data_IF_717074635170
#
_entry.id   IF_717074635170
#
_cell.length_a   1.000
_cell.length_b   1.000
_cell.length_c   1.000
_cell.angle_alpha   90.00
_cell.angle_beta   90.00
_cell.angle_gamma   90.00
#
_symmetry.space_group_name_H-M   'P 1'
#
loop_
_entity.id
_entity.type
_entity.pdbx_description
1 polymer ?
#
# COMPACT_ATOMS: atom_id res chain seq x y z
N UNK A 1 25.63 -29.05 -10.75
CA UNK A 1 24.21 -28.27 -10.46
C UNK A 1 23.55 -27.64 -10.91
N UNK A 2 23.64 -27.65 -12.55
CA UNK A 2 22.68 -26.87 -13.31
C UNK A 2 21.68 -28.42 -13.67
N UNK A 3 22.45 -29.38 -13.41
CA UNK A 3 21.58 -30.73 -14.23
C UNK A 3 20.54 -31.47 -12.92
N UNK A 4 20.28 -30.55 -11.50
CA UNK A 4 19.60 -31.32 -10.68
C UNK A 4 18.27 -30.25 -10.85
N UNK A 5 18.30 -29.12 -11.06
CA UNK A 5 16.97 -28.32 -11.74
C UNK A 5 16.18 -28.00 -12.55
N UNK A 6 17.22 -28.55 -14.04
CA UNK A 6 16.68 -28.44 -14.96
C UNK A 6 15.76 -27.37 -15.52
N UNK A 7 16.30 -26.09 -15.02
CA UNK A 7 15.46 -25.01 -14.77
C UNK A 7 16.70 -23.70 -14.95
N UNK A 8 16.83 -22.51 -15.88
CA UNK A 8 17.76 -21.94 -15.92
C UNK A 8 17.73 -20.55 -14.73
N UNK A 9 19.12 -20.68 -14.38
CA UNK A 9 19.43 -19.49 -13.27
C UNK A 9 18.95 -18.08 -13.62
N UNK A 10 18.46 -17.77 -13.10
CA UNK A 10 18.79 -15.89 -13.35
C UNK A 10 19.91 -15.31 -12.99
N UNK A 11 20.49 -14.45 -14.17
CA UNK A 11 21.96 -13.50 -13.87
C UNK A 11 21.40 -12.31 -13.90
N UNK A 12 22.30 -11.55 -12.92
CA UNK A 12 22.21 -9.74 -12.84
C UNK A 12 22.93 -9.65 -14.40
N UNK A 13 22.67 -8.03 -15.12
CA UNK A 13 23.13 -7.77 -16.31
C UNK A 13 25.25 -7.80 -16.24
N UNK A 14 25.27 -8.43 -14.47
CA UNK A 14 26.83 -8.36 -14.58
C UNK A 14 27.53 -9.91 -14.57
N UNK A 15 26.53 -10.74 -15.53
CA UNK A 15 26.81 -11.88 -15.60
C UNK A 15 27.27 -12.81 -14.02
N UNK A 16 26.62 -12.08 -12.96
CA UNK A 16 26.96 -12.76 -11.40
C UNK A 16 25.17 -13.39 -11.61
N UNK A 17 25.44 -14.93 -11.15
CA UNK A 17 24.20 -15.41 -10.89
C UNK A 17 23.17 -15.20 -9.61
N UNK A 18 21.90 -14.50 -10.25
CA UNK A 18 20.68 -14.24 -9.44
C UNK A 18 20.14 -15.09 -8.83
N UNK A 19 20.87 -15.79 -7.70
CA UNK A 19 20.15 -17.00 -7.11
C UNK A 19 18.99 -16.20 -5.76
N UNK A 20 19.20 -15.12 -6.22
CA UNK A 20 17.83 -14.42 -4.97
C UNK A 20 16.22 -14.21 -5.92
N UNK A 21 17.09 -13.61 -7.17
CA UNK A 21 15.80 -13.90 -8.30
C UNK A 21 15.46 -15.11 -8.92
N UNK A 22 16.24 -16.07 -9.00
CA UNK A 22 16.03 -17.33 -9.06
C UNK A 22 15.18 -17.89 -8.34
N UNK A 23 14.76 -17.91 -6.80
CA UNK A 23 14.62 -18.07 -6.16
C UNK A 23 13.12 -17.71 -5.49
N UNK A 24 13.32 -16.25 -5.74
CA UNK A 24 11.96 -15.69 -5.17
C UNK A 24 10.70 -16.16 -6.73
N UNK A 25 11.35 -16.37 -7.90
CA UNK A 25 10.83 -16.45 -9.94
C UNK A 25 10.00 -18.10 -9.54
N UNK A 26 10.65 -19.13 -8.68
CA UNK A 26 10.62 -20.28 -9.03
C UNK A 26 10.32 -20.94 -7.65
N UNK A 27 10.63 -20.41 -6.51
CA UNK A 27 10.50 -21.13 -5.00
C UNK A 27 9.42 -19.88 -4.68
N UNK A 28 8.94 -18.64 -4.73
CA UNK A 28 8.70 -17.63 -3.61
C UNK A 28 9.07 -16.59 -3.20
N UNK A 29 8.45 -16.02 -2.53
CA UNK A 29 9.14 -15.21 -1.41
C UNK A 29 9.73 -14.94 -0.75
N UNK A 30 10.94 -14.94 0.23
CA UNK A 30 11.38 -16.19 1.56
C UNK A 30 10.65 -15.26 2.38
N UNK A 31 9.41 -15.89 2.73
CA UNK A 31 9.03 -15.48 3.98
C UNK A 31 9.56 -15.76 5.02
N UNK A 32 10.45 -16.98 5.26
CA UNK A 32 11.24 -16.83 6.66
C UNK A 32 11.99 -15.39 6.94
N UNK A 33 13.03 -14.82 5.78
CA UNK A 33 13.57 -13.28 5.77
C UNK A 33 12.70 -12.70 6.51
N UNK A 34 11.48 -12.36 6.32
CA UNK A 34 10.30 -11.31 6.77
C UNK A 34 9.65 -11.93 8.24
N UNK A 35 10.34 -12.74 8.42
CA UNK A 35 10.13 -13.35 10.33
C UNK A 35 10.49 -12.11 10.89
N UNK A 36 12.03 -11.53 10.83
CA UNK A 36 12.65 -10.94 11.68
C UNK A 36 11.86 -9.24 11.81
N UNK A 37 11.78 -9.23 13.15
CA UNK A 37 10.51 -7.59 13.44
C UNK A 37 10.88 -6.77 13.17
N UNK A 38 12.28 -6.45 12.61
CA UNK A 38 12.91 -5.66 12.23
C UNK A 38 12.97 -5.67 10.91
N UNK A 39 12.20 -5.76 10.13
CA UNK A 39 12.56 -6.90 8.68
C UNK A 39 12.36 -5.30 7.51
N UNK A 40 13.45 -5.07 6.84
CA UNK A 40 13.72 -4.08 5.81
C UNK A 40 12.25 -4.35 4.75
N UNK A 41 11.88 -5.19 4.93
CA UNK A 41 10.37 -5.35 4.09
C UNK A 41 9.23 -4.64 4.91
N UNK A 42 9.16 -4.87 5.70
CA UNK A 42 8.32 -4.17 7.01
C UNK A 42 8.33 -3.02 6.72
N UNK A 43 9.63 -2.24 6.78
CA UNK A 43 9.76 -0.64 6.93
C UNK A 43 9.80 -0.03 5.24
N UNK A 44 9.76 -1.06 4.12
CA UNK A 44 9.53 -0.57 2.69
C UNK A 44 8.15 -0.24 3.05
N UNK A 45 7.28 -1.35 3.27
CA UNK A 45 5.93 -1.38 3.46
C UNK A 45 5.16 -0.45 3.94
N UNK A 46 5.56 -0.33 5.25
CA UNK A 46 5.38 0.93 6.41
C UNK A 46 5.44 1.81 5.35
N UNK A 47 6.08 2.13 4.76
CA UNK A 47 6.69 3.29 3.58
C UNK A 47 5.61 3.64 2.45
N UNK A 48 5.73 2.50 1.70
CA UNK A 48 4.66 2.77 1.24
C UNK A 48 3.25 2.90 1.37
N UNK A 49 2.67 2.41 2.67
CA UNK A 49 1.32 2.24 2.75
C UNK A 49 1.14 3.96 3.30
N UNK A 50 2.09 4.49 3.89
CA UNK A 50 2.11 6.13 4.67
C UNK A 50 2.08 6.86 3.68
N UNK A 51 3.21 6.68 2.35
CA UNK A 51 2.66 7.55 1.25
C UNK A 51 1.65 7.14 0.27
N UNK A 52 1.06 6.06 0.16
CA UNK A 52 0.46 5.82 -0.57
C UNK A 52 -1.21 6.98 -1.25
N UNK A 53 -1.67 7.32 0.21
CA UNK A 53 -2.65 8.72 -0.26
C UNK A 53 -2.20 9.76 -1.00
N UNK A 54 -1.26 10.28 -0.29
CA UNK A 54 -0.56 11.87 -0.84
C UNK A 54 -0.01 10.83 -2.52
N UNK A 55 0.15 9.94 -2.79
CA UNK A 55 0.74 9.32 -3.89
C UNK A 55 -0.67 9.32 -5.18
N UNK A 56 -1.61 8.66 -4.11
CA UNK A 56 -2.66 8.65 -5.03
C UNK A 56 -3.42 10.23 -5.31
N UNK A 57 -3.63 10.69 -4.62
CA UNK A 57 -4.12 12.06 -4.21
C UNK A 57 -3.36 13.22 -5.80
N UNK A 58 -1.71 12.97 -5.75
CA UNK A 58 -1.05 13.20 -6.57
C UNK A 58 -1.08 13.28 -8.09
N UNK A 59 -1.62 11.49 -8.12
CA UNK A 59 -1.66 11.19 -9.81
C UNK A 59 -0.71 9.94 -9.62
N UNK A 60 -0.20 9.68 -8.78
CA UNK A 60 0.93 8.82 -8.74
C UNK A 60 -0.30 7.73 -8.10
N UNK A 61 0.38 6.25 -9.33
CA UNK A 61 0.04 4.76 -9.34
C UNK A 61 0.74 4.19 -8.28
N UNK A 62 0.27 3.40 -7.42
CA UNK A 62 0.59 2.41 -6.32
C UNK A 62 2.26 1.84 -6.78
N UNK A 63 1.93 1.55 -8.57
CA UNK A 63 3.21 0.99 -8.82
C UNK A 63 4.36 1.67 -9.02
N UNK A 64 4.35 3.22 -9.12
CA UNK A 64 5.21 4.48 -9.28
C UNK A 64 5.92 4.60 -8.50
N UNK A 65 5.24 4.31 -6.77
CA UNK A 65 5.27 4.65 -5.65
C UNK A 65 5.87 3.34 -5.27
N UNK A 66 5.70 2.20 -5.06
CA UNK A 66 6.49 1.10 -4.70
C UNK A 66 7.63 1.46 -5.34
N UNK A 67 8.23 1.49 -6.32
CA UNK A 67 9.40 1.74 -7.73
C UNK A 67 10.38 2.78 -6.61
N UNK A 68 9.55 3.62 -6.76
CA UNK A 68 10.68 5.01 -5.87
C UNK A 68 10.88 4.66 -4.47
N UNK A 69 9.79 4.03 -3.89
CA UNK A 69 10.13 3.39 -2.33
C UNK A 69 11.34 2.37 -2.52
N UNK A 70 11.22 1.53 -3.38
CA UNK A 70 12.12 0.52 -3.52
C UNK A 70 13.43 1.28 -4.05
N UNK A 71 13.83 1.90 -4.90
CA UNK A 71 14.64 2.67 -5.48
C UNK A 71 15.61 3.25 -4.23
N UNK A 72 15.10 3.83 -3.17
CA UNK A 72 15.57 4.59 -2.28
C UNK A 72 15.92 3.77 -0.95
N UNK A 73 15.39 2.41 -1.19
CA UNK A 73 15.88 0.94 0.29
C UNK A 73 16.74 0.27 -0.22
N UNK A 74 17.13 -0.06 1.06
CA UNK A 74 18.76 -1.23 0.98
C UNK A 74 17.99 -2.31 0.72
N UNK A 75 16.74 -2.34 -0.12
CA UNK A 75 16.63 -3.53 -0.76
C UNK A 75 17.53 -4.61 -1.33
N UNK A 76 17.85 -5.96 -1.66
CA UNK A 76 18.39 -6.72 -3.19
C UNK A 76 17.77 -6.16 -4.14
N UNK A 77 18.82 -5.74 -5.01
CA UNK A 77 18.56 -5.63 -6.43
C UNK A 77 17.11 -6.20 -7.25
N UNK A 78 16.93 -7.57 -6.74
CA UNK A 78 16.19 -8.33 -7.24
C UNK A 78 14.64 -7.90 -6.81
N UNK A 79 14.58 -6.69 -6.07
CA UNK A 79 13.25 -6.34 -5.67
C UNK A 79 12.81 -5.42 -6.25
N UNK A 80 13.97 -4.52 -7.07
CA UNK A 80 13.91 -3.66 -7.89
C UNK A 80 13.01 -4.22 -9.80
N UNK A 81 12.65 -5.40 -9.75
CA UNK A 81 13.16 -5.82 -11.19
C UNK A 81 11.30 -5.66 -10.91
N UNK A 82 10.39 -5.44 -12.33
CA UNK A 82 9.68 -4.96 -12.54
C UNK A 82 8.10 -5.90 -12.00
N UNK A 83 8.59 -6.99 -11.89
CA UNK A 83 7.93 -8.64 -11.07
C UNK A 83 7.52 -8.17 -9.98
N UNK A 84 8.33 -7.91 -8.72
CA UNK A 84 8.60 -7.85 -7.84
C UNK A 84 8.02 -6.61 -7.35
N UNK A 85 8.44 -5.60 -8.20
CA UNK A 85 7.70 -4.27 -8.11
C UNK A 85 6.13 -4.08 -7.97
N UNK A 86 5.63 -4.58 -9.48
CA UNK A 86 4.15 -5.22 -9.21
C UNK A 86 3.41 -5.78 -8.35
N UNK A 87 4.32 -7.11 -7.81
CA UNK A 87 3.61 -7.66 -6.68
C UNK A 87 3.46 -6.54 -5.40
N UNK A 88 4.32 -6.11 -5.09
CA UNK A 88 4.69 -5.48 -3.81
C UNK A 88 3.62 -4.27 -3.89
N UNK A 89 3.63 -3.67 -5.20
CA UNK A 89 2.22 -2.69 -5.15
C UNK A 89 0.87 -3.48 -5.49
N UNK A 90 0.17 -4.54 -6.01
CA UNK A 90 -0.44 -4.90 -5.33
C UNK A 90 -1.29 -5.52 -4.38
N UNK A 91 0.15 -6.11 -3.43
CA UNK A 91 0.07 -6.32 -2.00
C UNK A 91 -0.51 -4.68 -0.91
N UNK A 92 -0.05 -3.87 -1.89
CA UNK A 92 -0.40 -2.02 -0.91
C UNK A 92 -1.51 -2.16 -1.45
N UNK A 93 -1.85 -2.29 -2.61
CA UNK A 93 -3.60 -2.09 -2.72
C UNK A 93 -4.50 -2.66 -2.44
N UNK A 94 -4.20 -4.04 -1.95
CA UNK A 94 -5.06 -5.29 -1.52
C UNK A 94 -5.10 -5.33 0.15
N UNK A 95 -3.91 -4.78 1.11
CA UNK A 95 -3.56 -4.30 2.40
C UNK A 95 -4.59 -2.81 2.66
N UNK A 96 -4.52 -2.47 1.92
CA UNK A 96 -5.43 -0.81 1.93
C UNK A 96 -6.70 -0.69 1.29
N UNK A 97 -6.76 -1.82 0.78
CA UNK A 97 -8.70 -2.20 0.50
C UNK A 97 -9.13 -2.94 1.71
N UNK A 98 -8.36 -3.96 2.48
CA UNK A 98 -8.85 -4.56 3.41
C UNK A 98 -9.02 -3.31 4.54
N UNK A 99 -7.98 -2.77 4.99
CA UNK A 99 -8.63 -1.95 6.34
C UNK A 99 -9.21 -1.18 5.83
N UNK A 100 -9.96 -0.24 4.80
CA UNK A 100 -10.96 0.37 4.55
C UNK A 100 -11.64 -0.05 4.81
N UNK A 101 -12.25 -1.37 3.99
CA UNK A 101 -13.35 -2.19 3.83
C UNK A 101 -13.76 -2.73 5.20
N UNK A 102 -13.14 -3.04 5.89
CA UNK A 102 -13.29 -4.03 7.46
C UNK A 102 -12.88 -3.18 8.65
N UNK A 103 -12.80 -1.78 8.49
CA UNK A 103 -11.99 -0.79 9.24
C UNK A 103 -11.29 -1.30 10.67
N UNK A 104 -10.30 -1.84 10.18
CA UNK A 104 -9.14 -2.25 10.48
C UNK A 104 -8.79 -1.89 11.77
N UNK A 105 -8.67 -0.54 11.71
CA UNK A 105 -7.73 1.08 12.32
C UNK A 105 -8.22 0.63 13.78
N UNK A 106 -8.73 0.21 14.49
CA UNK A 106 -8.62 0.33 15.91
C UNK A 106 -8.71 -1.07 16.58
N UNK A 107 -8.26 -1.98 15.57
CA UNK A 107 -7.86 -3.61 15.99
C UNK A 107 -6.64 -3.92 16.16
N UNK A 108 -5.82 -4.72 17.54
CA UNK A 108 -4.72 -4.73 17.31
C UNK A 108 -4.22 -6.07 16.25
N UNK A 109 -4.81 -6.70 16.58
CA UNK A 109 -5.16 -7.95 15.50
C UNK A 109 -5.75 -8.03 14.66
N UNK A 110 -5.69 -7.00 13.50
CA UNK A 110 -6.38 -6.98 12.55
C UNK A 110 -6.48 -8.31 11.66
N UNK A 111 -5.69 -9.49 11.47
CA UNK A 111 -6.10 -10.13 10.95
C UNK A 111 -6.80 -11.34 11.54
N UNK A 112 -6.90 -11.54 12.68
CA UNK A 112 -8.27 -11.87 13.70
C UNK A 112 -9.65 -11.51 13.12
N UNK A 113 -9.50 -10.37 13.44
CA UNK A 113 -10.88 -9.40 13.14
C UNK A 113 -11.25 -10.12 11.40
N UNK A 114 -10.15 -9.91 10.07
CA UNK A 114 -10.32 -10.73 9.16
C UNK A 114 -10.48 -11.65 8.85
N UNK A 115 -11.08 -12.98 9.87
CA UNK A 115 -10.89 -14.33 9.89
C UNK A 115 -12.71 -14.17 10.05
N UNK A 116 -12.71 -13.65 11.18
CA UNK A 116 -14.32 -13.49 11.41
C UNK A 116 -15.01 -12.83 10.57
N UNK A 117 -14.74 -11.73 9.84
CA UNK A 117 -15.76 -11.10 9.90
C UNK A 117 -15.78 -11.67 7.36
N UNK A 118 -14.65 -11.86 7.15
CA UNK A 118 -14.10 -12.35 5.67
C UNK A 118 -13.59 -13.47 6.02
N UNK A 119 -13.93 -14.69 6.09
CA UNK A 119 -13.12 -16.15 6.33
C UNK A 119 -12.42 -16.29 4.82
N UNK A 120 -12.65 -15.94 3.73
CA UNK A 120 -12.12 -16.09 2.98
C UNK A 120 -10.94 -15.10 2.22
N UNK A 121 -10.76 -14.19 2.99
CA UNK A 121 -9.80 -12.62 2.40
C UNK A 121 -8.53 -13.35 1.65
N UNK A 122 -7.95 -14.63 2.90
CA UNK A 122 -6.50 -15.40 2.43
C UNK A 122 -6.55 -15.71 0.91
N UNK A 123 -7.39 -16.20 0.12
CA UNK A 123 -7.41 -16.57 -0.54
C UNK A 123 -7.37 -15.41 -2.08
N UNK A 124 -8.04 -14.60 -1.55
CA UNK A 124 -7.81 -13.04 -2.31
C UNK A 124 -6.61 -12.12 -2.48
N UNK A 125 -5.67 -12.83 -1.41
CA UNK A 125 -4.75 -11.95 -1.41
C UNK A 125 -3.83 -12.51 -2.03
N UNK A 126 -2.88 -11.45 -2.60
CA UNK A 126 -1.73 -11.74 -4.02
C UNK A 126 -0.74 -12.85 -3.97
N UNK A 127 -0.20 -13.29 -1.95
CA UNK A 127 0.74 -14.41 -1.86
C UNK A 127 -0.44 -15.35 -0.93
N UNK A 128 -0.12 -17.08 -0.47
CA UNK A 128 -0.70 -17.40 0.03
C UNK A 128 0.16 -17.39 1.37
N UNK A 129 -0.26 -16.98 2.59
CA UNK A 129 0.42 -17.11 3.97
C UNK A 129 -0.52 -17.06 4.61
N UNK A 130 -0.42 -18.97 4.77
CA UNK A 130 -1.27 -19.84 5.25
C UNK A 130 -1.09 -20.72 6.80
N UNK A 131 0.91 -19.82 7.11
CA UNK A 131 1.10 -20.26 8.57
C UNK A 131 1.23 -19.22 8.83
N UNK A 132 1.72 -19.47 10.56
CA UNK A 132 1.85 -19.18 11.75
C UNK A 132 2.28 -17.71 11.75
N UNK A 133 3.72 -17.89 10.63
CA UNK A 133 4.55 -16.55 9.99
C UNK A 133 4.27 -15.92 9.14
N UNK A 134 3.14 -16.30 8.29
CA UNK A 134 2.09 -15.01 7.40
C UNK A 134 1.39 -14.73 8.28
N UNK A 135 0.37 -14.95 9.22
CA UNK A 135 -0.31 -14.35 9.86
C UNK A 135 0.40 -13.39 10.59
N UNK A 136 1.43 -13.79 11.35
CA UNK A 136 2.52 -12.38 12.31
C UNK A 136 2.52 -11.51 10.84
N UNK A 137 3.72 -12.09 10.16
CA UNK A 137 3.50 -10.49 8.81
C UNK A 137 2.11 -10.10 8.39
N UNK A 138 1.55 -10.03 8.17
CA UNK A 138 0.35 -9.46 7.88
C UNK A 138 -0.48 -8.60 8.50
N UNK A 139 -0.90 -9.24 10.43
CA UNK A 139 -0.74 -8.27 11.24
C UNK A 139 0.26 -7.31 11.46
N UNK A 140 1.28 -7.46 11.04
CA UNK A 140 2.72 -6.21 11.08
C UNK A 140 2.17 -4.94 9.76
N UNK A 141 1.97 -5.77 8.75
CA UNK A 141 0.96 -5.28 7.68
C UNK A 141 -0.12 -4.34 7.17
N UNK A 142 -0.70 -5.02 7.85
CA UNK A 142 -2.05 -4.50 8.39
C UNK A 142 -2.19 -3.44 9.43
N UNK A 143 -1.60 -3.44 10.39
CA UNK A 143 -1.33 -2.76 11.70
C UNK A 143 -0.60 -1.43 11.13
N UNK A 144 0.64 -1.49 9.99
CA UNK A 144 1.27 -0.46 9.58
C UNK A 144 -0.06 0.73 8.77
N UNK A 145 -0.55 -0.28 7.87
CA UNK A 145 -1.13 0.47 7.17
C UNK A 145 -2.64 1.08 7.67
N UNK A 146 -3.39 0.01 8.75
CA UNK A 146 -4.09 1.14 9.73
C UNK A 146 -3.92 2.12 10.42
N UNK A 147 -2.31 2.22 10.92
CA UNK A 147 -1.62 3.66 11.37
C UNK A 147 -1.57 4.27 10.19
N UNK A 148 -1.28 4.56 8.99
CA UNK A 148 -1.37 5.15 7.89
C UNK A 148 -2.84 5.29 7.55
N UNK A 149 -3.89 4.35 7.56
CA UNK A 149 -5.40 4.98 7.04
C UNK A 149 -5.91 5.44 8.39
N UNK A 150 -5.14 5.77 10.05
CA UNK A 150 -6.12 6.35 10.68
C UNK A 150 -6.41 7.71 10.39
N UNK A 151 -4.84 8.74 10.17
CA UNK A 151 -5.61 10.28 9.80
C UNK A 151 -6.41 10.06 8.24
N UNK A 152 -6.50 9.23 7.45
CA UNK A 152 -7.91 9.21 6.49
C UNK A 152 -9.43 9.01 6.85
N UNK A 153 -9.52 8.24 7.97
CA UNK A 153 -10.80 8.17 8.70
C UNK A 153 -11.48 9.28 9.39
N UNK A 154 -10.34 9.58 9.80
CA UNK A 154 -10.19 11.50 11.16
C UNK A 154 -10.37 12.78 10.04
N UNK A 155 -9.48 12.61 8.60
CA UNK A 155 -9.66 13.96 7.70
C UNK A 155 -10.92 14.09 6.95
N UNK A 156 -11.71 13.57 6.97
CA UNK A 156 -12.94 13.82 6.76
C UNK A 156 -13.68 14.97 7.45
N UNK A 157 -12.79 15.88 8.17
CA UNK A 157 -13.65 16.40 9.13
C UNK A 157 -13.56 17.67 9.03
N UNK A 158 -12.23 18.36 7.57
CA UNK A 158 -12.41 19.52 7.61
C UNK A 158 -11.78 19.87 6.20
N UNK A 159 -12.23 21.23 5.20
CA UNK A 159 -11.98 21.34 3.97
C UNK A 159 -10.21 21.53 3.75
N UNK A 160 -9.30 20.95 3.35
CA UNK A 160 -8.61 21.24 2.81
C UNK A 160 -7.80 21.51 1.69
N UNK A 161 -6.94 22.42 1.52
CA UNK A 161 -6.05 22.29 -0.19
C UNK A 161 -4.24 22.19 -0.05
N UNK A 162 -4.37 21.73 -0.63
CA UNK A 162 -2.87 21.19 -0.83
C UNK A 162 -1.78 21.77 -2.40
N UNK A 163 -1.41 21.81 -1.93
CA UNK A 163 -0.47 22.78 -3.42
C UNK A 163 0.73 21.60 -3.98
N UNK A 164 1.35 21.33 -5.05
CA UNK A 164 1.99 20.13 -5.35
C UNK A 164 3.03 20.86 -6.59
N UNK A 165 3.84 21.01 -6.99
CA UNK A 165 4.97 21.08 -7.50
C UNK A 165 5.74 19.94 -7.94
N UNK A 166 5.81 19.62 -9.48
CA UNK A 166 6.70 18.72 -9.84
C UNK A 166 8.11 18.70 -10.87
N UNK A 167 9.28 18.42 -10.64
CA UNK A 167 10.31 18.84 -11.46
C UNK A 167 9.61 17.92 -12.96
N UNK A 168 8.98 16.97 -12.88
CA UNK A 168 8.25 16.33 -13.97
C UNK A 168 6.93 17.47 -15.31
N UNK A 169 6.50 18.00 -14.69
CA UNK A 169 5.92 19.04 -14.95
C UNK A 169 5.94 20.74 -14.48
N UNK A 170 7.17 21.09 -14.58
CA UNK A 170 7.54 22.57 -13.58
C UNK A 170 6.62 23.04 -13.99
N UNK A 171 5.55 23.05 -15.46
CA UNK A 171 5.00 24.42 -16.10
C UNK A 171 3.41 24.17 -15.06
N UNK A 172 3.17 22.80 -14.29
CA UNK A 172 1.84 23.00 -13.66
C UNK A 172 2.03 22.90 -12.00
N UNK A 173 1.24 23.42 -11.41
CA UNK A 173 0.51 23.48 -9.65
C UNK A 173 -0.49 23.02 -9.93
N UNK A 174 -0.01 21.59 -8.95
CA UNK A 174 -1.30 20.91 -8.90
C UNK A 174 -2.42 21.01 -7.60
N UNK A 175 -3.62 21.07 -7.69
CA UNK A 175 -3.89 21.63 -6.36
C UNK A 175 -4.90 20.49 -5.88
N UNK A 176 -4.85 19.87 -5.09
CA UNK A 176 -5.99 19.04 -4.48
C UNK A 176 -6.77 19.47 -3.33
N UNK A 177 -7.80 19.62 -3.40
CA UNK A 177 -8.63 20.26 -2.56
C UNK A 177 -9.60 18.85 -1.88
N UNK A 178 -9.64 18.62 -0.84
CA UNK A 178 -10.49 17.62 -0.15
C UNK A 178 -11.37 18.35 1.02
N UNK A 179 -12.73 18.02 0.85
CA UNK A 179 -13.77 18.00 1.34
C UNK A 179 -14.18 17.58 2.32
N UNK A 180 -14.92 17.69 3.39
CA UNK A 180 -15.38 16.65 4.62
C UNK A 180 -16.80 15.78 4.09
N UNK A 181 -17.08 14.65 4.44
CA UNK A 181 -18.19 13.40 4.10
C UNK A 181 -19.66 14.60 4.08
N UNK A 182 -19.75 15.67 4.97
CA UNK A 182 -20.68 16.33 5.80
C UNK A 182 -20.44 18.14 5.87
N UNK A 183 -20.75 18.99 5.57
CA UNK A 183 -20.60 20.25 4.89
C UNK A 183 -22.00 21.13 5.82
N UNK A 184 -21.91 21.21 6.87
CA UNK A 184 -22.74 22.49 7.73
C UNK A 184 -22.91 23.12 7.10
N UNK A 185 -23.83 24.33 7.32
CA UNK A 185 -24.14 25.75 6.77
C UNK A 185 -24.88 26.64 7.94
N UNK A 186 -24.45 27.36 8.53
CA UNK A 186 -25.32 27.64 9.63
C UNK A 186 -26.22 29.21 8.40
N UNK A 187 -27.44 29.18 8.67
CA UNK A 187 -28.27 29.88 7.91
C UNK A 187 -29.00 30.60 8.95
N UNK A 188 -28.54 32.04 8.74
CA UNK A 188 -28.16 33.47 9.33
C UNK A 188 -29.71 34.09 9.58
N UNK A 189 -30.06 33.91 8.23
CA UNK A 189 -31.40 34.16 8.49
C UNK A 189 -32.92 32.94 7.87
N UNK A 190 -33.77 33.42 8.75
CA UNK A 190 -34.89 32.07 7.86
C UNK A 190 -35.62 32.63 6.43
N UNK A 191 -35.32 31.26 5.53
CA UNK A 191 -35.44 31.46 4.42
C UNK A 191 -37.18 31.25 4.25
N UNK A 192 -37.12 32.18 3.31
CA UNK A 192 -38.32 32.87 2.78
C UNK A 192 -39.05 31.32 1.70
N UNK A 193 -38.25 30.52 1.56
CA UNK A 193 -39.09 29.20 1.06
C UNK A 193 -37.92 27.87 1.58
N UNK A 194 -38.19 26.54 0.88
CA UNK A 194 -37.47 25.61 1.31
C UNK A 194 -36.56 24.48 0.24
N UNK A 195 -36.83 25.57 -1.13
CA UNK A 195 -36.04 25.32 -2.36
C UNK A 195 -34.64 25.53 -2.02
N UNK A 196 -33.99 24.82 -1.74
CA UNK A 196 -32.07 25.39 -2.16
C UNK A 196 -31.66 25.09 -3.13
N UNK A 197 -31.18 25.92 -4.07
CA UNK A 197 -30.39 25.74 -5.14
C UNK A 197 -29.06 25.13 -5.24
N UNK A 198 -28.08 24.64 -5.35
CA UNK A 198 -26.83 24.37 -5.64
C UNK A 198 -26.43 24.12 -7.24
N UNK A 199 -25.59 25.93 -7.57
CA UNK A 199 -24.90 25.99 -8.60
C UNK A 199 -23.86 25.71 -8.53
N UNK A 200 -23.11 24.96 -9.28
CA UNK A 200 -21.66 24.21 -9.72
C UNK A 200 -21.20 25.35 -10.90
#
# INVERSE_FOLDING_TARGET
MEDYWLRPIRFYESERRNFLGTLFSEGGLPFRLLKESDSRFLAVFSRILGQYEQAKQSGFSALSLARAVIEKSALPTVFSEDTSVELISHMADNLNSLVLTYNLINHKEPVQQLDKVHPTWRSEFPIPLDDETGTHFLNGLLCAASVEAKPRLQKNKSTRCQFYWSEKHPDELRAIVSLPDEVSFPVTSEPSTTRFELAI
#
